data_IF_254017439779
#
_entry.id   IF_254017439779
#
_cell.length_a   1.000
_cell.length_b   1.000
_cell.length_c   1.000
_cell.angle_alpha   90.00
_cell.angle_beta   90.00
_cell.angle_gamma   90.00
#
_symmetry.space_group_name_H-M   'P 1'
#
loop_
_entity.id
_entity.type
_entity.pdbx_description
1 polymer ?
#
# COMPACT_ATOMS: atom_id res chain seq x y z
N UNK A 1 0.67 -25.27 22.83
CA UNK A 1 0.99 -23.77 22.49
C UNK A 1 -0.07 -22.90 23.23
N UNK A 2 -0.21 -22.82 24.48
CA UNK A 2 -1.88 -22.21 24.63
C UNK A 2 -1.48 -20.96 24.60
N UNK A 3 -1.91 -20.00 23.64
CA UNK A 3 -1.93 -18.63 23.67
C UNK A 3 -2.91 -17.73 24.82
N UNK A 4 -2.06 -17.58 25.61
CA UNK A 4 -2.29 -16.40 26.46
C UNK A 4 -2.94 -15.67 25.97
N UNK A 5 -3.75 -15.20 25.54
CA UNK A 5 -4.77 -13.71 25.33
C UNK A 5 -4.48 -12.78 26.55
N UNK A 6 -3.52 -12.41 26.68
CA UNK A 6 -3.37 -11.25 27.78
C UNK A 6 -4.37 -10.41 27.32
N UNK A 7 -5.82 -10.46 27.71
CA UNK A 7 -6.79 -9.22 27.74
C UNK A 7 -6.41 -8.58 28.83
N UNK A 8 -5.97 -7.26 28.00
CA UNK A 8 -5.85 -5.99 29.31
C UNK A 8 -7.19 -6.09 29.86
N UNK A 9 -7.17 -5.52 30.71
CA UNK A 9 -8.46 -5.45 31.76
C UNK A 9 -8.98 -4.49 31.23
N UNK A 10 -8.24 -2.96 31.19
CA UNK A 10 -8.15 -1.90 30.90
C UNK A 10 -8.66 -1.74 29.31
N UNK A 11 -8.29 -2.45 28.41
CA UNK A 11 -8.87 -2.32 27.27
C UNK A 11 -10.31 -2.94 27.08
N UNK A 12 -10.65 -3.60 28.09
CA UNK A 12 -12.20 -3.95 28.39
C UNK A 12 -12.70 -2.98 28.81
N UNK A 13 -12.34 -2.60 30.09
CA UNK A 13 -13.24 -0.90 30.35
C UNK A 13 -13.40 -0.07 29.50
N UNK A 14 -12.18 0.19 28.90
CA UNK A 14 -12.46 1.09 27.56
C UNK A 14 -13.47 0.70 26.74
N UNK A 15 -14.05 -0.24 25.88
CA UNK A 15 -14.48 -1.04 25.15
C UNK A 15 -16.16 -0.71 26.18
N UNK A 16 -16.17 -1.19 26.73
CA UNK A 16 -17.46 -1.23 27.70
C UNK A 16 -17.70 0.53 27.64
N UNK A 17 -16.38 0.98 28.36
CA UNK A 17 -17.46 2.62 28.20
C UNK A 17 -17.35 3.55 27.32
N UNK A 18 -17.46 2.87 25.75
CA UNK A 18 -17.74 3.20 24.33
C UNK A 18 -16.46 4.06 23.76
N UNK A 19 -15.64 4.22 24.50
CA UNK A 19 -14.11 4.91 24.23
C UNK A 19 -13.10 4.67 23.46
N UNK A 20 -13.38 3.12 23.12
CA UNK A 20 -12.35 2.12 22.15
C UNK A 20 -13.35 1.30 21.67
N UNK A 21 -12.98 0.83 20.30
CA UNK A 21 -14.37 -0.06 19.45
C UNK A 21 -13.55 -1.12 19.25
N UNK A 22 -13.55 -2.57 19.34
CA UNK A 22 -13.05 -3.40 19.45
C UNK A 22 -13.38 -4.02 17.72
N UNK A 23 -12.06 -4.20 17.17
CA UNK A 23 -12.07 -4.41 15.36
C UNK A 23 -12.29 -5.93 15.34
N UNK A 24 -11.23 -6.59 16.01
CA UNK A 24 -10.59 -8.35 15.80
C UNK A 24 -9.53 -8.27 17.00
N UNK A 25 -8.85 -9.39 17.05
CA UNK A 25 -8.09 -9.88 18.31
C UNK A 25 -7.03 -9.39 17.96
N UNK A 26 -7.05 -8.52 19.10
CA UNK A 26 -5.61 -7.53 19.70
C UNK A 26 -6.04 -6.24 18.85
N UNK A 27 -6.62 -6.02 17.66
CA UNK A 27 -7.11 -4.55 16.85
C UNK A 27 -8.15 -3.92 18.03
N UNK A 28 -7.79 -3.04 18.17
CA UNK A 28 -8.31 -1.53 18.68
C UNK A 28 -8.59 -0.31 17.93
N UNK A 29 -9.82 0.38 17.86
CA UNK A 29 -9.47 1.71 17.46
C UNK A 29 -10.45 2.93 18.42
N UNK A 30 -10.23 4.20 18.04
CA UNK A 30 -10.85 5.55 18.56
C UNK A 30 -11.88 5.74 17.25
N UNK A 31 -13.44 5.56 17.58
CA UNK A 31 -14.25 5.73 16.77
C UNK A 31 -14.73 6.66 15.90
N UNK A 32 -14.74 7.33 15.18
CA UNK A 32 -14.84 7.90 14.88
C UNK A 32 -16.54 9.10 15.13
N UNK A 33 -16.53 10.00 15.21
CA UNK A 33 -17.68 10.97 16.06
C UNK A 33 -18.68 11.71 14.19
N UNK A 34 -20.04 11.16 14.00
CA UNK A 34 -20.63 12.17 12.88
C UNK A 34 -21.97 12.72 13.33
N UNK A 35 -22.05 14.03 13.07
CA UNK A 35 -23.44 14.39 13.46
C UNK A 35 -24.35 13.83 13.14
N UNK A 36 -24.41 13.11 12.23
CA UNK A 36 -25.47 12.25 11.77
C UNK A 36 -25.53 10.92 11.73
N UNK A 37 -24.76 10.29 12.27
CA UNK A 37 -24.65 9.04 12.01
C UNK A 37 -24.25 8.06 13.63
N UNK A 38 -23.54 9.25 14.47
CA UNK A 38 -23.18 8.80 16.14
C UNK A 38 -21.53 8.30 15.41
N UNK A 39 -21.27 7.24 15.78
CA UNK A 39 -19.95 6.23 16.16
C UNK A 39 -19.82 5.87 14.73
N UNK A 40 -18.43 6.68 13.94
CA UNK A 40 -18.21 5.99 12.53
C UNK A 40 -17.72 4.88 12.38
N UNK A 41 -17.82 3.47 12.33
CA UNK A 41 -16.94 2.13 11.98
C UNK A 41 -16.01 2.94 11.47
N UNK A 42 -15.11 2.21 11.75
CA UNK A 42 -13.72 2.23 10.71
C UNK A 42 -13.69 1.35 9.54
N UNK A 43 -13.36 1.40 8.24
CA UNK A 43 -13.24 1.10 7.30
C UNK A 43 -12.20 0.02 6.92
N UNK A 44 -12.20 -1.12 5.76
CA UNK A 44 -12.11 -2.14 5.59
C UNK A 44 -10.58 -1.34 4.95
N UNK A 45 -10.43 -0.57 4.65
CA UNK A 45 -9.03 -0.09 3.98
C UNK A 45 -7.82 0.75 5.05
N UNK A 46 -9.00 1.56 5.96
CA UNK A 46 -7.95 1.61 7.05
C UNK A 46 -7.39 0.69 7.82
N UNK A 47 -8.03 -0.58 8.24
CA UNK A 47 -7.93 -1.50 8.83
C UNK A 47 -6.33 -2.07 7.80
N UNK A 48 -6.61 -2.36 7.12
CA UNK A 48 -5.67 -2.79 6.08
C UNK A 48 -4.85 -2.17 5.82
N UNK A 49 -4.37 -0.55 5.90
CA UNK A 49 -3.62 0.48 5.89
C UNK A 49 -2.43 0.23 7.24
N UNK A 50 -3.73 0.25 8.13
CA UNK A 50 -2.78 -0.40 9.37
C UNK A 50 -1.74 -1.62 10.08
N UNK A 51 -2.95 -2.64 9.26
CA UNK A 51 -1.89 -3.77 9.28
C UNK A 51 -1.05 -3.99 8.38
N UNK A 52 -1.10 -3.75 7.33
CA UNK A 52 -0.03 -4.22 6.45
C UNK A 52 0.51 -2.81 6.08
N UNK A 53 0.30 -1.62 5.62
CA UNK A 53 1.34 -0.44 5.19
C UNK A 53 2.25 -0.01 6.04
N UNK A 54 1.35 0.62 7.17
CA UNK A 54 1.75 1.28 8.44
C UNK A 54 1.31 0.67 9.95
N UNK A 55 2.43 0.82 10.30
CA UNK A 55 2.20 0.41 11.87
C UNK A 55 2.62 1.21 12.61
N UNK A 56 2.12 1.89 13.43
CA UNK A 56 2.54 2.45 14.87
C UNK A 56 3.83 3.97 14.31
N UNK A 57 3.26 3.92 13.18
CA UNK A 57 4.05 5.53 11.95
C UNK A 57 5.32 4.60 11.42
N UNK A 58 5.67 3.36 11.73
CA UNK A 58 6.40 2.78 10.37
C UNK A 58 5.73 2.60 9.58
N UNK A 59 6.87 2.62 8.27
CA UNK A 59 6.24 1.66 6.79
C UNK A 59 6.12 0.59 6.84
N UNK A 60 5.48 -0.69 6.36
CA UNK A 60 5.81 -1.75 6.42
C UNK A 60 5.43 -2.63 5.05
N UNK A 61 4.90 -1.89 3.99
CA UNK A 61 4.37 -1.93 3.07
C UNK A 61 3.99 -0.77 2.08
N UNK A 62 3.61 -1.02 0.50
CA UNK A 62 2.83 -0.16 0.10
C UNK A 62 1.90 -0.51 -0.58
N UNK A 63 1.13 0.61 -1.44
CA UNK A 63 -0.18 -0.08 -2.54
C UNK A 63 0.70 -0.49 -3.97
N UNK A 64 0.14 -1.38 -4.48
CA UNK A 64 0.59 -1.55 -5.80
C UNK A 64 -0.68 -1.90 -7.00
N UNK A 65 -0.27 -2.13 -7.87
CA UNK A 65 -1.41 -2.52 -9.23
C UNK A 65 -2.22 -1.00 -9.45
N UNK A 66 -3.08 -1.63 -9.61
CA UNK A 66 -4.34 -0.79 -10.19
C UNK A 66 -4.40 0.37 -9.01
N UNK A 67 -4.38 -0.34 -7.62
CA UNK A 67 -4.40 0.69 -6.33
C UNK A 67 -3.62 1.52 -6.66
N UNK A 68 -2.31 1.60 -6.57
CA UNK A 68 -1.37 2.51 -6.94
C UNK A 68 -1.63 3.78 -8.10
N UNK A 69 -1.66 2.83 -8.88
CA UNK A 69 -2.20 3.25 -10.58
C UNK A 69 -3.20 4.49 -10.72
N UNK A 70 -4.25 4.32 -9.53
CA UNK A 70 -5.40 4.73 -9.45
C UNK A 70 -5.27 6.01 -8.40
N UNK A 71 -4.26 5.89 -7.37
CA UNK A 71 -4.05 7.24 -6.07
C UNK A 71 -3.18 8.19 -6.49
N UNK A 72 -2.19 7.25 -7.73
CA UNK A 72 -1.33 8.45 -8.52
C UNK A 72 -1.72 9.06 -9.89
N UNK A 73 -3.58 8.93 -10.10
CA UNK A 73 -4.03 9.60 -11.48
C UNK A 73 -3.21 8.85 -12.58
N UNK A 74 -2.46 8.03 -12.30
CA UNK A 74 -1.85 7.38 -13.86
C UNK A 74 -2.93 6.55 -14.45
N UNK A 75 -4.03 6.00 -13.60
CA UNK A 75 -5.27 5.29 -14.25
C UNK A 75 -6.73 5.74 -13.34
N UNK A 76 -7.81 5.92 -14.21
CA UNK A 76 -9.11 6.31 -13.40
C UNK A 76 -9.56 5.03 -13.18
N UNK A 77 -9.19 3.70 -13.64
CA UNK A 77 -9.81 2.17 -13.06
C UNK A 77 -9.68 2.66 -11.51
N UNK A 78 -10.66 2.33 -10.63
CA UNK A 78 -10.80 2.55 -9.69
C UNK A 78 -10.77 0.61 -9.10
N UNK A 79 -9.85 0.24 -8.26
CA UNK A 79 -9.72 -1.76 -8.42
C UNK A 79 -11.09 -1.71 -7.12
N UNK A 80 -11.38 -2.55 -7.29
CA UNK A 80 -12.46 -3.90 -6.64
C UNK A 80 -11.57 -4.91 -5.35
N UNK A 81 -10.43 -5.17 -6.37
CA UNK A 81 -9.49 -5.86 -4.71
C UNK A 81 -8.13 -4.93 -4.50
N UNK A 82 -8.13 -4.45 -3.68
CA UNK A 82 -6.78 -3.34 -3.23
C UNK A 82 -5.55 -4.55 -3.41
N UNK A 83 -4.47 -3.88 -4.11
CA UNK A 83 -3.37 -4.68 -3.71
C UNK A 83 -2.70 -3.98 -2.73
N UNK A 84 -1.69 -4.49 -1.90
CA UNK A 84 -1.05 -4.30 -1.16
C UNK A 84 0.33 -5.16 -0.76
N UNK A 85 1.30 -5.08 -1.05
CA UNK A 85 2.95 -5.36 -0.93
C UNK A 85 3.18 -5.03 0.70
N UNK A 86 3.66 -6.00 1.31
CA UNK A 86 3.80 -5.79 2.82
C UNK A 86 5.16 -7.10 3.15
N UNK A 87 5.62 -6.49 4.15
CA UNK A 87 6.41 -7.48 4.99
C UNK A 87 5.54 -7.87 6.08
N UNK A 88 4.27 -7.97 6.34
CA UNK A 88 3.70 -9.20 7.06
C UNK A 88 3.04 -10.04 6.34
N UNK A 89 3.31 -9.85 5.06
CA UNK A 89 2.91 -11.30 3.97
C UNK A 89 3.77 -12.43 4.46
N UNK A 90 2.91 -13.48 4.56
CA UNK A 90 3.88 -14.87 4.93
C UNK A 90 3.63 -15.98 3.58
N UNK A 91 2.92 -15.49 2.69
CA UNK A 91 3.04 -15.96 1.32
C UNK A 91 3.14 -14.94 0.02
N UNK A 92 3.79 -15.98 -1.41
CA UNK A 92 4.16 -14.75 -2.13
C UNK A 92 3.13 -13.59 -2.77
N UNK A 93 1.97 -14.22 -3.02
CA UNK A 93 0.16 -13.60 -3.12
C UNK A 93 -0.50 -14.70 -2.42
N UNK A 94 -1.64 -13.75 -1.45
CA UNK A 94 -2.78 -14.49 -0.98
C UNK A 94 -4.02 -13.24 -1.31
N UNK A 95 -5.11 -13.94 -1.04
CA UNK A 95 -6.21 -13.02 -0.92
C UNK A 95 -6.41 -12.95 0.79
N UNK A 96 -6.55 -11.53 1.22
CA UNK A 96 -7.31 -11.84 2.42
C UNK A 96 -8.54 -10.99 2.37
N UNK A 97 -9.62 -10.98 3.52
CA UNK A 97 -10.40 -10.45 3.80
C UNK A 97 -10.54 -9.43 4.83
N UNK A 98 -10.59 -8.65 4.97
CA UNK A 98 -11.29 -7.50 5.99
C UNK A 98 -12.66 -6.88 5.57
N UNK A 99 -13.35 -7.59 6.66
CA UNK A 99 -14.94 -6.48 6.64
C UNK A 99 -15.87 -6.80 5.22
N UNK A 100 -15.67 -8.03 5.04
CA UNK A 100 -16.44 -8.42 3.23
C UNK A 100 -15.62 -7.64 2.29
N UNK A 101 -14.48 -6.67 2.88
CA UNK A 101 -13.86 -6.41 1.24
C UNK A 101 -12.40 -7.17 1.26
N UNK A 102 -12.01 -7.59 0.15
CA UNK A 102 -11.11 -7.77 -0.26
C UNK A 102 -9.71 -7.67 -0.56
N UNK A 103 -8.74 -8.24 -0.46
CA UNK A 103 -7.31 -7.61 -1.02
C UNK A 103 -6.47 -8.71 -0.97
N UNK A 104 -5.61 -8.23 -2.45
CA UNK A 104 -4.81 -9.15 -2.71
C UNK A 104 -3.11 -9.02 -1.98
N UNK A 105 -2.87 -9.52 -1.04
CA UNK A 105 -1.58 -9.18 -0.71
C UNK A 105 -0.23 -9.92 -0.72
N UNK A 106 0.82 -9.47 -1.19
CA UNK A 106 1.86 -9.84 -1.60
C UNK A 106 2.99 -9.77 -0.88
N UNK A 107 3.78 -10.58 -0.78
CA UNK A 107 5.33 -10.30 -0.53
C UNK A 107 6.30 -9.78 -1.21
N UNK A 108 7.13 -8.85 -0.70
CA UNK A 108 7.85 -8.21 -1.50
C UNK A 108 9.46 -8.98 -1.73
N UNK A 109 9.72 -8.23 -2.48
CA UNK A 109 11.16 -8.41 -3.42
C UNK A 109 12.55 -8.23 -2.04
N UNK A 110 12.57 -7.20 -1.39
CA UNK A 110 12.90 -7.09 -0.40
C UNK A 110 12.66 -6.75 0.92
N UNK A 111 13.24 -6.40 1.76
CA UNK A 111 12.72 -5.98 2.98
C UNK A 111 12.22 -4.46 2.65
N UNK A 112 11.07 -3.80 2.87
CA UNK A 112 10.01 -2.22 2.64
C UNK A 112 10.62 -1.84 4.16
N UNK A 113 11.36 -0.47 3.99
CA UNK A 113 11.91 -0.11 4.96
C UNK A 113 11.27 1.40 4.66
N UNK A 114 11.54 2.81 5.36
CA UNK A 114 11.21 3.93 5.03
C UNK A 114 11.91 4.66 4.24
N UNK A 115 12.97 4.48 3.94
CA UNK A 115 13.92 4.90 3.10
C UNK A 115 13.67 4.60 1.50
N UNK A 116 13.14 3.06 1.10
CA UNK A 116 13.35 2.25 0.42
C UNK A 116 11.94 2.22 -0.20
N UNK A 117 10.54 2.13 0.29
CA UNK A 117 9.55 1.80 -0.04
C UNK A 117 9.25 2.68 -1.54
N UNK A 118 9.48 3.53 -1.38
CA UNK A 118 8.55 4.69 -2.41
C UNK A 118 9.51 4.30 -3.87
N UNK A 119 10.88 3.72 -3.98
CA UNK A 119 11.28 3.00 -5.22
C UNK A 119 10.80 1.59 -5.25
N UNK A 120 10.69 1.18 -4.19
CA UNK A 120 10.32 -0.45 -4.81
C UNK A 120 8.52 -0.55 -5.43
N UNK A 121 7.97 0.39 -4.73
CA UNK A 121 6.36 0.84 -5.12
C UNK A 121 6.41 1.27 -6.41
N UNK A 122 7.07 2.37 -7.26
CA UNK A 122 7.61 2.68 -8.14
C UNK A 122 8.12 1.49 -9.20
N UNK A 123 9.31 0.70 -8.98
CA UNK A 123 9.84 -0.53 -9.24
C UNK A 123 8.77 -1.51 -9.66
N UNK A 124 7.94 -1.66 -8.88
CA UNK A 124 6.95 -2.77 -9.07
C UNK A 124 5.50 -2.12 -10.04
N UNK A 125 4.99 -1.11 -9.95
CA UNK A 125 4.59 -0.26 -11.34
C UNK A 125 4.61 -0.24 -12.43
N UNK A 126 5.61 -0.31 -12.49
CA UNK A 126 7.21 -0.36 -13.99
C UNK A 126 6.74 -2.52 -14.11
N UNK A 127 6.55 -3.01 -13.31
CA UNK A 127 6.62 -4.57 -13.79
C UNK A 127 5.64 -4.66 -14.89
N UNK A 128 4.32 -4.27 -14.45
CA UNK A 128 3.46 -4.37 -14.88
C UNK A 128 2.64 -3.26 -15.54
N UNK A 129 3.18 -1.97 -16.47
CA UNK A 129 3.30 -0.83 -16.72
C UNK A 129 1.89 -0.45 -17.39
N UNK A 130 2.08 -1.34 -18.89
CA UNK A 130 1.17 -1.58 -19.90
C UNK A 130 -0.15 -1.38 -19.25
N UNK A 131 -0.52 -2.77 -18.37
CA UNK A 131 -2.02 -3.16 -18.01
C UNK A 131 -2.80 -1.63 -17.28
N UNK A 132 -1.62 -0.61 -17.05
CA UNK A 132 -2.38 0.33 -16.24
C UNK A 132 -2.55 1.11 -17.06
N UNK A 133 -1.83 1.40 -18.51
CA UNK A 133 -2.34 2.28 -18.97
C UNK A 133 -3.93 1.80 -20.39
N UNK A 134 -4.63 2.63 -19.63
CA UNK A 134 -5.99 2.09 -20.66
C UNK A 134 -6.23 3.52 -21.19
N UNK A 135 -5.39 4.28 -21.57
CA UNK A 135 -5.71 5.39 -22.49
C UNK A 135 -6.50 6.64 -22.00
N UNK A 136 -6.96 6.38 -20.78
CA UNK A 136 -7.91 7.39 -19.95
C UNK A 136 -7.41 8.98 -19.67
N UNK A 137 -5.74 8.29 -19.52
CA UNK A 137 -5.10 9.61 -18.83
C UNK A 137 -4.14 10.11 -20.08
N UNK A 138 -4.36 11.76 -19.81
CA UNK A 138 -3.25 12.01 -20.86
C UNK A 138 -2.09 12.51 -20.54
N UNK A 139 -0.81 12.11 -21.40
CA UNK A 139 0.47 12.11 -21.00
C UNK A 139 1.01 11.18 -19.75
N UNK A 140 0.97 10.58 -19.69
CA UNK A 140 1.24 9.69 -18.18
C UNK A 140 2.98 10.18 -17.92
N UNK A 141 3.83 9.93 -19.17
CA UNK A 141 5.27 10.28 -19.07
C UNK A 141 5.46 10.80 -18.25
N UNK A 142 4.64 12.14 -18.45
CA UNK A 142 5.23 13.57 -17.40
C UNK A 142 4.33 13.49 -16.08
N UNK A 143 3.62 12.70 -15.92
CA UNK A 143 2.83 12.73 -14.58
C UNK A 143 3.92 11.43 -14.14
N UNK A 144 4.68 10.26 -14.79
CA UNK A 144 5.53 9.72 -13.79
C UNK A 144 6.79 10.30 -13.85
N UNK A 145 7.36 11.33 -13.80
CA UNK A 145 8.51 12.53 -14.19
C UNK A 145 8.11 13.16 -12.73
N UNK A 146 6.97 13.79 -12.65
CA UNK A 146 6.65 14.33 -11.69
C UNK A 146 6.65 13.58 -10.27
N UNK A 147 5.87 12.58 -10.54
CA UNK A 147 6.07 11.48 -8.87
C UNK A 147 7.74 11.07 -8.99
N UNK A 148 7.91 11.13 -9.45
CA UNK A 148 9.54 10.55 -9.17
C UNK A 148 10.60 12.03 -8.46
N UNK A 149 10.25 13.27 -8.95
CA UNK A 149 10.58 14.72 -8.46
C UNK A 149 9.97 14.43 -7.23
N UNK A 150 8.68 14.45 -7.09
CA UNK A 150 8.36 15.12 -5.55
C UNK A 150 8.41 13.98 -4.31
N UNK A 151 8.51 12.52 -4.79
CA UNK A 151 9.11 11.16 -3.79
C UNK A 151 10.80 11.16 -4.03
N UNK A 152 11.50 12.17 -4.69
CA UNK A 152 13.17 12.34 -4.32
C UNK A 152 13.46 11.06 -5.12
N UNK A 153 12.90 10.39 -6.00
CA UNK A 153 13.38 8.81 -6.66
C UNK A 153 14.87 9.19 -7.81
N UNK A 154 16.17 8.98 -7.02
CA UNK A 154 16.82 9.79 -7.81
C UNK A 154 17.35 7.80 -9.02
N UNK A 155 17.86 8.48 -9.63
CA UNK A 155 18.50 6.86 -10.52
C UNK A 155 19.77 6.27 -9.57
N UNK A 156 20.48 6.58 -8.70
CA UNK A 156 20.90 6.14 -7.85
C UNK A 156 20.35 4.75 -6.68
N UNK A 157 18.97 5.83 -6.76
CA UNK A 157 18.18 5.09 -5.51
C UNK A 157 17.86 3.50 -6.34
N UNK A 158 17.33 4.00 -7.68
CA UNK A 158 17.18 2.84 -8.89
C UNK A 158 17.45 2.19 -8.96
N UNK A 159 18.89 2.17 -9.34
CA UNK A 159 20.29 1.25 -9.45
C UNK A 159 20.52 0.25 -8.40
N UNK A 160 20.14 0.48 -7.22
CA UNK A 160 20.19 0.50 -5.55
C UNK A 160 19.13 -1.13 -5.95
N UNK A 161 18.03 -1.15 -6.62
CA UNK A 161 17.06 -1.97 -6.20
C UNK A 161 16.45 -2.58 -7.53
N UNK A 162 16.82 -2.08 -8.81
CA UNK A 162 16.15 -2.85 -9.80
C UNK A 162 16.50 -3.65 -10.31
N UNK A 163 17.92 -4.48 -9.97
CA UNK A 163 18.43 -5.95 -10.18
C UNK A 163 17.41 -6.77 -10.14
N UNK A 164 16.30 -6.61 -8.84
CA UNK A 164 15.47 -7.59 -8.15
C UNK A 164 14.25 -7.23 -8.82
N UNK A 165 14.23 -6.84 -9.92
CA UNK A 165 12.81 -6.70 -11.16
C UNK A 165 13.36 -7.31 -12.04
N UNK A 166 12.20 -7.80 -13.16
CA UNK A 166 12.10 -8.54 -14.47
C UNK A 166 12.88 -7.31 -15.38
N UNK A 167 13.32 -8.21 -16.41
CA UNK A 167 14.45 -6.85 -17.01
C UNK A 167 13.67 -6.17 -18.23
N UNK A 168 12.19 -6.17 -17.89
CA UNK A 168 11.29 -5.68 -18.80
C UNK A 168 10.84 -4.05 -18.29
N UNK A 169 11.51 -4.27 -16.83
CA UNK A 169 11.65 -2.85 -15.86
C UNK A 169 12.21 -1.57 -16.52
N UNK A 170 13.49 -2.20 -16.85
CA UNK A 170 14.40 -1.81 -17.79
C UNK A 170 14.05 -0.93 -18.74
N UNK A 171 13.50 -1.74 -19.79
CA UNK A 171 12.40 -1.37 -21.44
C UNK A 171 11.58 -0.16 -20.51
N UNK A 172 10.54 -0.79 -19.68
CA UNK A 172 9.74 0.52 -19.74
C UNK A 172 10.22 1.49 -18.71
N UNK A 173 11.77 2.03 -18.07
CA UNK A 173 12.11 3.18 -17.55
C UNK A 173 12.46 4.27 -19.13
N UNK A 174 12.86 3.21 -20.24
CA UNK A 174 13.11 3.95 -21.10
C UNK A 174 11.92 4.37 -22.09
N UNK A 175 11.20 3.33 -22.13
CA UNK A 175 9.66 3.87 -23.03
C UNK A 175 8.81 4.93 -22.79
N UNK A 176 8.82 5.05 -21.04
CA UNK A 176 8.12 6.07 -20.15
C UNK A 176 9.22 7.42 -20.02
N UNK A 177 10.06 7.61 -20.96
CA UNK A 177 11.16 8.59 -20.85
C UNK A 177 11.73 8.99 -19.38
N UNK A 178 11.32 7.97 -18.45
CA UNK A 178 11.79 8.67 -16.96
C UNK A 178 12.85 8.93 -17.05
N UNK A 179 13.78 7.40 -17.10
CA UNK A 179 14.86 7.68 -17.63
C UNK A 179 16.01 9.05 -17.59
N UNK A 180 15.39 9.57 -18.49
CA UNK A 180 16.04 10.86 -19.03
C UNK A 180 15.87 12.01 -18.33
N UNK A 181 14.94 12.13 -17.09
CA UNK A 181 14.55 12.65 -15.73
C UNK A 181 15.45 12.64 -14.76
N UNK A 182 15.66 11.30 -14.41
CA UNK A 182 16.60 11.25 -13.34
C UNK A 182 18.18 10.88 -13.68
N UNK A 183 18.54 11.33 -14.82
CA UNK A 183 19.88 11.54 -15.25
C UNK A 183 20.66 12.57 -14.64
#
# INVERSE_FOLDING_TARGET
FRRVLFRSPKLKELVDAGKLCRYDAGSYYLPGKSKLKGLVPISASTVARCKYVSQRGKVRGYYAGFTFANQMGLSLQVPYVQEIVSNEASAKVREIEIKGQKFLLRKPRTVITEENYRVLQFLDFLVDFDKYMDGSVEDIPARLVQIIKDENITKKVIDAYISLYPTKVYKNLYETGVVYAIA
#
